data_IF_316063754747
#
_entry.id   IF_316063754747
#
_cell.length_a   1.000
_cell.length_b   1.000
_cell.length_c   1.000
_cell.angle_alpha   90.00
_cell.angle_beta   90.00
_cell.angle_gamma   90.00
#
_symmetry.space_group_name_H-M   'P 1'
#
loop_
_entity.id
_entity.type
_entity.pdbx_description
1 polymer ?
#
# COMPACT_ATOMS: atom_id res chain seq x y z
N UNK A 1 8.17 -19.29 -5.69
CA UNK A 1 8.24 -19.29 -4.17
C UNK A 1 10.03 -19.10 -3.87
N UNK A 2 10.09 -17.97 -3.35
CA UNK A 2 11.32 -17.94 -2.67
C UNK A 2 11.86 -18.59 -1.38
N UNK A 3 12.79 -19.55 -1.23
CA UNK A 3 12.78 -20.11 -0.06
C UNK A 3 13.95 -19.87 0.69
N UNK A 4 13.82 -19.06 1.51
CA UNK A 4 15.09 -18.64 2.45
C UNK A 4 15.74 -19.44 3.29
N UNK A 5 17.06 -19.82 3.11
CA UNK A 5 17.60 -20.63 3.81
C UNK A 5 17.68 -19.50 5.23
N UNK A 6 17.60 -20.69 6.26
CA UNK A 6 17.76 -19.94 8.03
C UNK A 6 18.40 -20.80 8.83
N UNK A 7 19.72 -20.21 9.33
CA UNK A 7 20.72 -20.87 10.51
C UNK A 7 19.68 -20.55 11.72
N UNK A 8 19.76 -21.21 12.40
CA UNK A 8 19.28 -21.60 13.93
C UNK A 8 20.35 -21.09 14.52
N UNK A 9 20.33 -19.64 15.33
CA UNK A 9 21.10 -19.32 16.23
C UNK A 9 20.72 -19.56 17.86
N UNK A 10 20.92 -20.61 18.18
CA UNK A 10 20.43 -21.10 19.73
C UNK A 10 20.73 -20.33 20.98
N UNK A 11 21.24 -19.05 20.97
CA UNK A 11 22.10 -18.23 21.49
C UNK A 11 21.88 -16.76 21.75
N UNK A 12 20.68 -16.40 21.40
CA UNK A 12 20.24 -14.88 21.12
C UNK A 12 19.98 -14.71 22.71
N UNK A 13 20.79 -13.78 23.15
CA UNK A 13 20.01 -13.22 24.55
C UNK A 13 19.32 -12.62 24.63
N UNK A 14 18.00 -12.11 25.25
CA UNK A 14 16.90 -11.19 25.35
C UNK A 14 16.87 -10.42 26.72
N UNK A 15 17.62 -9.20 26.90
CA UNK A 15 17.51 -8.42 27.83
C UNK A 15 16.52 -7.74 27.74
N UNK A 16 15.36 -7.92 28.80
CA UNK A 16 14.44 -6.64 29.09
C UNK A 16 14.34 -6.59 30.68
N UNK A 17 14.38 -5.16 31.27
CA UNK A 17 14.40 -4.77 32.20
C UNK A 17 15.88 -5.61 32.87
N UNK A 18 15.22 -6.00 34.02
CA UNK A 18 16.07 -7.18 34.77
C UNK A 18 16.49 -8.51 34.58
N UNK A 19 15.49 -8.85 33.14
CA UNK A 19 15.24 -10.45 32.93
C UNK A 19 15.93 -11.22 31.73
N UNK A 20 16.70 -11.68 31.65
CA UNK A 20 17.47 -12.39 30.76
C UNK A 20 16.68 -13.25 30.46
N UNK A 21 16.30 -13.64 29.12
CA UNK A 21 16.36 -14.56 28.47
C UNK A 21 16.69 -15.26 27.13
N UNK A 22 17.49 -16.54 27.32
CA UNK A 22 17.66 -17.31 25.86
C UNK A 22 16.76 -17.62 24.55
N UNK A 23 16.58 -17.10 24.03
CA UNK A 23 16.04 -17.33 22.63
C UNK A 23 16.60 -17.79 21.24
N UNK A 24 16.09 -18.87 20.80
CA UNK A 24 16.64 -19.19 19.30
C UNK A 24 15.93 -18.71 18.52
N UNK A 25 16.66 -18.31 17.56
CA UNK A 25 16.29 -17.17 16.23
C UNK A 25 16.68 -17.53 15.22
N UNK A 26 15.76 -17.69 14.20
CA UNK A 26 16.30 -17.73 12.89
C UNK A 26 16.52 -16.50 12.59
N UNK A 27 17.63 -16.78 11.69
CA UNK A 27 18.86 -15.89 10.73
C UNK A 27 18.96 -16.01 9.40
N UNK A 28 19.11 -14.93 8.59
CA UNK A 28 19.21 -15.36 7.31
C UNK A 28 20.63 -15.48 7.42
N UNK A 29 21.06 -16.31 5.77
CA UNK A 29 22.34 -16.72 5.55
C UNK A 29 22.89 -15.80 4.61
N UNK A 30 23.88 -15.34 4.93
CA UNK A 30 24.73 -14.70 3.69
C UNK A 30 25.70 -16.12 2.85
N UNK A 31 25.13 -15.51 1.82
CA UNK A 31 25.68 -16.64 0.60
C UNK A 31 26.81 -15.84 -0.21
N UNK A 32 28.05 -16.73 0.33
CA UNK A 32 29.12 -15.65 -0.51
C UNK A 32 29.40 -16.93 -2.08
N UNK A 33 28.52 -15.68 -3.13
CA UNK A 33 28.85 -16.79 -4.54
C UNK A 33 29.99 -16.27 -5.31
N UNK A 34 30.92 -16.85 -5.22
CA UNK A 34 32.11 -16.98 -6.31
C UNK A 34 31.31 -16.95 -7.98
N UNK A 35 31.98 -15.98 -8.36
CA UNK A 35 31.77 -15.69 -9.68
C UNK A 35 32.90 -15.34 -10.82
N UNK A 36 33.09 -16.35 -11.52
CA UNK A 36 33.72 -16.40 -12.71
C UNK A 36 33.21 -16.15 -14.22
N UNK A 37 33.81 -15.23 -14.81
CA UNK A 37 33.35 -14.98 -16.12
C UNK A 37 34.29 -15.41 -17.17
N UNK A 38 34.22 -16.51 -18.46
CA UNK A 38 35.18 -16.39 -19.43
C UNK A 38 36.36 -17.32 -18.47
N UNK A 39 36.65 -18.05 -17.39
CA UNK A 39 37.56 -18.60 -16.76
C UNK A 39 38.03 -17.90 -15.94
N UNK A 40 37.92 -16.54 -15.86
CA UNK A 40 38.65 -15.89 -14.94
C UNK A 40 37.57 -15.33 -13.41
N UNK A 41 38.46 -15.46 -12.45
CA UNK A 41 37.59 -15.55 -11.59
C UNK A 41 37.44 -13.54 -10.85
N UNK A 42 36.20 -12.96 -10.67
CA UNK A 42 36.06 -11.69 -11.21
C UNK A 42 35.47 -10.87 -9.62
N UNK A 43 34.82 -11.76 -8.58
CA UNK A 43 33.81 -11.00 -7.27
C UNK A 43 33.69 -12.42 -6.71
N UNK A 44 33.50 -12.10 -5.59
CA UNK A 44 32.43 -12.92 -4.69
C UNK A 44 30.97 -12.05 -4.58
N UNK A 45 29.83 -12.36 -4.51
CA UNK A 45 28.73 -11.77 -4.31
C UNK A 45 28.13 -12.36 -2.97
N UNK A 46 28.14 -11.59 -1.60
CA UNK A 46 27.38 -11.84 -0.80
C UNK A 46 26.18 -11.54 -0.99
N UNK A 47 25.57 -12.73 -1.29
CA UNK A 47 23.76 -12.75 -1.87
C UNK A 47 22.94 -13.58 -0.43
N UNK A 48 21.67 -13.73 -0.96
CA UNK A 48 20.93 -14.66 -0.54
C UNK A 48 20.60 -15.76 -1.81
N UNK A 49 20.74 -17.27 -0.91
CA UNK A 49 20.77 -18.13 -2.29
C UNK A 49 20.01 -18.65 -2.97
N UNK A 50 18.78 -17.66 -3.18
CA UNK A 50 17.58 -18.11 -4.44
C UNK A 50 17.74 -17.47 -5.68
N UNK A 51 16.87 -17.21 -6.60
CA UNK A 51 17.27 -16.99 -7.79
C UNK A 51 18.37 -16.46 -8.15
N UNK A 52 19.39 -16.41 -8.39
CA UNK A 52 20.68 -16.82 -8.42
C UNK A 52 20.72 -16.36 -9.96
N UNK A 53 20.45 -16.75 -10.69
CA UNK A 53 20.60 -16.44 -12.08
C UNK A 53 20.17 -15.13 -12.45
N UNK A 54 19.08 -14.47 -12.26
CA UNK A 54 18.32 -13.34 -12.03
C UNK A 54 19.70 -12.42 -11.14
N UNK A 55 20.25 -12.46 -10.05
CA UNK A 55 21.19 -11.63 -9.92
C UNK A 55 22.70 -11.93 -10.57
N UNK A 56 22.90 -12.75 -11.01
CA UNK A 56 23.86 -12.87 -11.78
C UNK A 56 24.14 -12.25 -13.49
N UNK A 57 22.77 -12.46 -14.59
CA UNK A 57 22.83 -11.97 -15.46
C UNK A 57 22.06 -10.16 -15.20
N UNK A 58 21.73 -9.72 -14.13
CA UNK A 58 21.95 -8.61 -13.85
C UNK A 58 22.93 -7.77 -13.00
N UNK A 59 23.89 -8.37 -12.24
CA UNK A 59 24.92 -7.96 -12.06
C UNK A 59 25.64 -7.64 -13.69
N UNK A 60 26.20 -8.74 -14.64
CA UNK A 60 26.69 -8.28 -15.53
C UNK A 60 26.04 -7.37 -16.09
N UNK A 61 24.96 -7.34 -16.50
CA UNK A 61 24.43 -5.88 -17.08
C UNK A 61 24.68 -4.46 -16.78
N UNK A 62 24.72 -4.72 -15.33
CA UNK A 62 24.89 -3.81 -14.46
C UNK A 62 26.65 -3.39 -14.66
N UNK A 63 27.30 -4.24 -14.55
CA UNK A 63 28.57 -4.24 -15.00
C UNK A 63 28.98 -3.78 -16.50
N UNK A 64 28.14 -3.69 -17.44
CA UNK A 64 28.28 -3.30 -18.68
C UNK A 64 29.09 -4.89 -19.32
N UNK A 65 29.17 -5.69 -18.94
CA UNK A 65 29.78 -6.96 -19.48
C UNK A 65 28.78 -7.46 -20.56
N UNK A 66 27.56 -7.43 -20.41
CA UNK A 66 26.09 -7.40 -21.38
C UNK A 66 25.34 -6.57 -21.42
N UNK A 67 24.66 -6.42 -22.97
CA UNK A 67 23.45 -5.74 -22.98
C UNK A 67 22.18 -6.16 -22.68
N UNK A 68 22.43 -7.46 -23.96
CA UNK A 68 21.30 -8.40 -23.75
C UNK A 68 21.52 -9.61 -23.38
N UNK A 69 20.78 -10.72 -22.98
CA UNK A 69 20.83 -12.35 -22.57
C UNK A 69 21.80 -12.79 -23.87
N UNK A 70 21.43 -12.54 -25.18
CA UNK A 70 22.28 -12.91 -26.01
C UNK A 70 23.81 -12.83 -26.11
N UNK A 71 24.32 -12.08 -25.22
CA UNK A 71 25.43 -11.83 -24.70
C UNK A 71 25.98 -13.04 -24.09
N UNK A 72 25.55 -13.66 -23.36
CA UNK A 72 25.77 -14.70 -22.78
C UNK A 72 25.57 -16.22 -23.50
N UNK A 73 26.65 -17.01 -23.43
CA UNK A 73 26.97 -18.35 -24.25
C UNK A 73 25.78 -19.28 -23.13
N UNK A 74 26.77 -19.09 -22.01
CA UNK A 74 26.28 -20.06 -21.45
C UNK A 74 26.17 -19.51 -19.52
N UNK A 75 25.45 -20.16 -18.71
CA UNK A 75 25.48 -19.49 -17.42
C UNK A 75 25.23 -20.93 -16.37
N UNK A 76 26.21 -21.32 -15.79
CA UNK A 76 26.15 -22.45 -14.56
C UNK A 76 26.68 -21.99 -13.27
N UNK A 77 25.70 -22.70 -12.24
CA UNK A 77 25.86 -22.16 -10.78
C UNK A 77 26.04 -23.57 -10.56
N UNK A 78 27.08 -23.68 -9.37
CA UNK A 78 27.00 -24.98 -9.03
C UNK A 78 26.96 -24.63 -7.48
N UNK A 79 25.91 -24.46 -6.73
CA UNK A 79 25.25 -23.99 -5.30
C UNK A 79 26.15 -25.18 -3.82
N UNK A 80 26.59 -25.59 -4.32
CA UNK A 80 27.13 -26.79 -3.34
C UNK A 80 28.52 -26.09 -3.10
N UNK A 81 29.15 -25.69 -4.21
CA UNK A 81 30.47 -24.68 -4.47
C UNK A 81 30.59 -23.54 -4.08
N UNK A 82 29.28 -22.80 -4.17
CA UNK A 82 28.75 -21.51 -4.15
C UNK A 82 29.82 -21.22 -5.33
N UNK A 83 29.59 -21.30 -6.49
CA UNK A 83 30.25 -21.06 -7.26
C UNK A 83 30.03 -21.05 -9.09
N UNK A 84 29.73 -19.67 -9.30
CA UNK A 84 28.77 -19.48 -10.86
C UNK A 84 29.84 -19.46 -11.87
N UNK A 85 29.90 -20.05 -12.79
CA UNK A 85 30.98 -19.74 -14.28
C UNK A 85 29.59 -19.26 -15.01
N UNK A 86 30.19 -17.98 -16.01
CA UNK A 86 29.07 -17.65 -17.19
C UNK A 86 30.39 -17.41 -18.15
N UNK A 87 29.84 -17.93 -19.18
CA UNK A 87 30.78 -17.50 -20.54
C UNK A 87 29.81 -17.08 -21.23
N UNK A 88 30.63 -15.80 -21.90
CA UNK A 88 30.05 -14.67 -22.59
C UNK A 88 29.90 -15.02 -24.30
N UNK A 89 29.52 -14.22 -25.11
CA UNK A 89 30.25 -14.23 -26.24
C UNK A 89 31.49 -13.48 -26.82
N UNK A 90 31.72 -12.74 -26.02
CA UNK A 90 32.45 -11.76 -26.49
C UNK A 90 33.64 -11.24 -25.06
N UNK A 91 34.94 -11.09 -25.08
CA UNK A 91 35.55 -10.18 -23.72
C UNK A 91 35.08 -9.26 -23.27
N UNK A 92 34.78 -9.23 -22.34
CA UNK A 92 34.53 -8.23 -21.33
C UNK A 92 35.48 -7.06 -21.18
N UNK A 93 35.50 -5.80 -21.40
CA UNK A 93 36.06 -4.75 -21.03
C UNK A 93 36.10 -4.66 -19.21
N UNK A 94 37.38 -5.43 -18.78
CA UNK A 94 37.31 -5.11 -17.20
C UNK A 94 38.33 -3.65 -17.40
N UNK A 95 37.78 -2.76 -16.87
CA UNK A 95 38.42 -1.87 -16.22
C UNK A 95 38.80 -2.06 -14.62
N UNK A 96 39.83 -1.33 -14.46
CA UNK A 96 40.22 -1.29 -12.80
C UNK A 96 39.55 -0.86 -11.76
N UNK A 97 38.89 -2.38 -11.51
CA UNK A 97 37.60 -2.28 -9.96
C UNK A 97 37.58 -1.31 -9.43
N UNK A 98 36.74 -0.18 -8.92
CA UNK A 98 36.26 0.50 -8.32
C UNK A 98 35.84 -0.17 -7.24
N UNK A 99 36.58 -0.14 -5.49
CA UNK A 99 35.51 -0.56 -4.60
C UNK A 99 34.39 0.58 -4.37
N UNK A 100 33.41 0.07 -4.00
CA UNK A 100 32.23 0.64 -3.17
C UNK A 100 32.09 0.73 -2.29
N UNK A 101 31.54 1.69 -1.47
CA UNK A 101 31.69 2.13 -0.14
C UNK A 101 30.14 0.86 0.80
N UNK A 102 29.67 0.07 0.04
CA UNK A 102 28.76 -0.75 0.66
C UNK A 102 29.54 -1.83 1.30
N UNK A 103 28.38 -2.13 2.83
CA UNK A 103 28.60 -3.00 3.60
C UNK A 103 29.76 -4.32 3.46
N UNK A 104 30.04 -4.29 2.16
CA UNK A 104 30.72 -5.93 1.43
C UNK A 104 31.85 -5.76 0.64
N UNK A 105 32.30 -4.31 0.11
CA UNK A 105 33.01 -4.13 -0.74
C UNK A 105 33.05 -4.06 -2.03
N UNK A 106 31.83 -4.14 -2.34
CA UNK A 106 31.20 -4.45 -3.35
C UNK A 106 32.08 -3.75 -4.61
N UNK A 107 32.01 -4.63 -5.97
CA UNK A 107 33.47 -4.08 -6.93
C UNK A 107 32.27 -3.58 -8.29
N UNK A 108 32.81 -2.08 -8.65
CA UNK A 108 32.21 -1.68 -9.96
C UNK A 108 33.41 -1.38 -10.95
N UNK A 109 32.81 -2.17 -11.69
CA UNK A 109 34.19 -2.03 -13.03
C UNK A 109 33.83 -0.81 -14.08
N UNK A 110 32.72 -0.41 -13.12
CA UNK A 110 32.35 1.28 -14.45
C UNK A 110 33.01 2.25 -13.81
N UNK A 111 32.98 3.09 -14.66
CA UNK A 111 33.28 4.56 -14.06
C UNK A 111 32.35 5.36 -14.14
N UNK A 112 31.76 6.50 -12.74
CA UNK A 112 30.77 7.08 -12.56
C UNK A 112 30.59 8.41 -14.02
N UNK A 113 31.75 8.22 -14.94
CA UNK A 113 31.73 9.36 -15.68
C UNK A 113 31.31 8.85 -17.44
N UNK A 114 30.12 7.85 -17.40
CA UNK A 114 29.25 7.37 -18.59
C UNK A 114 28.28 8.82 -18.79
N UNK A 115 28.14 9.36 -19.64
CA UNK A 115 27.32 10.94 -19.79
C UNK A 115 25.72 10.13 -19.29
N UNK A 116 25.17 10.54 -18.32
CA UNK A 116 23.32 10.38 -18.08
C UNK A 116 22.36 11.28 -18.98
N UNK A 117 21.67 10.82 -20.19
CA UNK A 117 20.71 11.23 -21.46
C UNK A 117 19.86 11.57 -20.07
N UNK A 118 19.85 13.17 -20.34
CA UNK A 118 18.90 13.83 -19.88
C UNK A 118 17.41 13.39 -19.99
N UNK A 119 16.45 12.90 -19.16
CA UNK A 119 15.58 12.79 -19.67
C UNK A 119 14.33 13.70 -20.18
N UNK A 120 13.32 13.44 -21.10
CA UNK A 120 12.18 14.18 -21.27
C UNK A 120 11.04 14.18 -20.01
N UNK A 121 10.37 14.99 -19.26
CA UNK A 121 9.62 15.00 -18.03
C UNK A 121 8.30 14.20 -18.22
N UNK A 122 8.57 12.83 -17.63
CA UNK A 122 7.23 11.65 -17.31
C UNK A 122 6.54 12.75 -16.06
N UNK A 123 4.90 12.82 -16.20
CA UNK A 123 4.39 12.81 -15.16
C UNK A 123 4.06 12.05 -14.22
N UNK A 124 4.61 11.90 -12.86
CA UNK A 124 4.03 10.60 -11.85
C UNK A 124 2.89 10.45 -10.91
N UNK A 125 2.03 9.82 -11.21
CA UNK A 125 1.02 10.17 -9.88
C UNK A 125 1.69 10.01 -8.48
N UNK A 126 1.50 10.74 -7.21
CA UNK A 126 1.88 10.36 -6.20
C UNK A 126 0.79 9.23 -5.38
N UNK A 127 -0.17 9.06 -6.03
CA UNK A 127 -1.07 8.28 -5.76
C UNK A 127 -0.53 6.51 -6.02
N UNK A 128 -0.01 6.86 -7.13
CA UNK A 128 0.34 5.37 -7.80
C UNK A 128 1.97 5.26 -6.77
N UNK A 129 2.61 6.03 -6.35
CA UNK A 129 3.88 5.99 -5.86
C UNK A 129 3.73 5.88 -4.16
N UNK A 130 2.73 5.80 -3.09
CA UNK A 130 1.92 5.41 -2.05
C UNK A 130 1.43 3.94 -2.42
N UNK A 131 0.67 3.28 -3.10
CA UNK A 131 0.34 2.62 -3.76
C UNK A 131 0.95 1.87 -3.85
N UNK A 132 2.34 1.59 -4.88
CA UNK A 132 3.65 0.93 -4.73
C UNK A 132 4.37 0.79 -3.45
N UNK A 133 4.67 1.34 -2.93
CA UNK A 133 5.41 1.27 -1.63
C UNK A 133 4.24 0.46 -0.56
N UNK A 134 3.04 0.54 -0.45
CA UNK A 134 2.51 -0.24 0.19
C UNK A 134 2.04 -1.38 -0.43
N UNK A 135 2.10 -1.83 -1.25
CA UNK A 135 1.89 -3.33 -2.14
C UNK A 135 3.64 -3.76 -1.87
N UNK A 136 4.72 -3.30 -1.55
CA UNK A 136 6.22 -3.25 -1.64
C UNK A 136 6.21 -3.75 0.17
N UNK A 137 5.82 -2.82 0.79
CA UNK A 137 5.73 -3.04 1.86
C UNK A 137 4.54 -4.46 2.67
N UNK A 138 3.49 -4.80 2.12
CA UNK A 138 2.72 -6.18 2.29
C UNK A 138 3.21 -7.01 2.05
N UNK A 139 3.98 -7.14 0.77
CA UNK A 139 4.67 -8.43 0.11
C UNK A 139 5.97 -8.77 0.82
N UNK A 140 7.02 -7.59 1.93
CA UNK A 140 7.60 -7.92 2.44
C UNK A 140 7.54 -8.45 3.98
N UNK A 141 6.23 -7.77 4.35
CA UNK A 141 5.65 -8.15 5.54
C UNK A 141 5.25 -10.15 5.63
N UNK A 142 4.89 -10.60 4.67
CA UNK A 142 5.15 -12.30 4.43
C UNK A 142 6.06 -12.64 4.61
N UNK A 143 7.26 -12.25 5.34
CA UNK A 143 8.89 -12.56 4.91
C UNK A 143 9.34 -12.29 5.84
N UNK A 144 8.95 -11.05 6.95
CA UNK A 144 9.41 -10.27 7.77
C UNK A 144 9.84 -10.87 9.20
N UNK A 145 9.46 -12.63 9.22
CA UNK A 145 10.03 -12.82 10.24
C UNK A 145 11.28 -13.09 10.88
N UNK A 146 12.17 -12.70 9.69
CA UNK A 146 14.00 -13.00 10.03
C UNK A 146 14.65 -11.58 10.11
N UNK A 147 14.55 -10.52 9.66
CA UNK A 147 14.82 -9.34 9.84
C UNK A 147 16.35 -9.14 8.93
N UNK A 148 16.92 -8.39 8.80
CA UNK A 148 18.17 -8.56 8.01
C UNK A 148 17.82 -8.93 6.52
N UNK A 149 16.84 -8.21 5.89
CA UNK A 149 17.08 -8.48 4.58
C UNK A 149 16.68 -7.04 3.94
N UNK A 150 16.84 -6.44 2.79
CA UNK A 150 16.28 -6.09 2.08
C UNK A 150 15.33 -5.94 0.57
N UNK A 151 14.19 -5.65 0.45
CA UNK A 151 13.64 -5.47 -0.07
C UNK A 151 13.15 -4.54 -1.45
N UNK A 152 12.82 -4.78 -2.90
CA UNK A 152 12.49 -3.78 -3.80
C UNK A 152 11.67 -4.27 -4.96
N UNK A 153 11.26 -3.46 -5.90
CA UNK A 153 10.32 -3.44 -6.10
C UNK A 153 10.13 -2.56 -7.61
N UNK A 154 9.76 -2.60 -8.92
CA UNK A 154 9.37 -1.47 -9.99
C UNK A 154 8.03 -1.78 -10.29
N UNK A 155 7.58 -0.81 -10.66
CA UNK A 155 6.29 -0.17 -11.06
C UNK A 155 6.22 0.65 -11.86
N UNK A 156 4.64 0.58 -12.32
CA UNK A 156 4.13 1.49 -12.99
C UNK A 156 2.43 1.75 -12.04
N UNK A 157 1.95 2.76 -13.39
CA UNK A 157 0.37 2.91 -13.28
C UNK A 157 -0.34 1.63 -12.88
N UNK A 158 -0.52 0.42 -13.34
CA UNK A 158 -1.09 -0.48 -13.06
C UNK A 158 -0.28 -1.44 -12.00
N UNK A 159 0.51 -1.39 -11.43
CA UNK A 159 0.87 -1.89 -10.04
C UNK A 159 2.70 -2.30 -10.29
N UNK A 160 3.00 -3.23 -9.10
CA UNK A 160 4.23 -3.62 -9.36
C UNK A 160 4.36 -4.92 -10.32
N UNK A 161 5.16 -4.49 -11.24
CA UNK A 161 5.91 -5.18 -12.29
C UNK A 161 6.67 -6.83 -12.03
N UNK A 162 7.73 -6.15 -10.79
CA UNK A 162 8.66 -6.52 -10.50
C UNK A 162 8.88 -6.62 -8.80
N UNK A 163 9.55 -7.56 -8.33
CA UNK A 163 9.61 -7.70 -7.10
C UNK A 163 11.00 -8.73 -6.37
N UNK A 164 12.39 -8.29 -5.95
CA UNK A 164 12.89 -9.17 -5.37
C UNK A 164 13.53 -8.92 -4.03
N UNK A 165 14.18 -9.44 -3.32
CA UNK A 165 14.82 -9.80 -2.09
C UNK A 165 16.59 -9.93 -1.85
N UNK A 166 17.15 -9.63 -1.03
CA UNK A 166 18.34 -10.24 -0.77
C UNK A 166 18.73 -9.53 0.37
N UNK A 167 19.74 -10.01 0.96
CA UNK A 167 20.65 -9.54 1.95
C UNK A 167 21.50 -8.30 1.63
N UNK A 168 21.78 -7.67 0.34
CA UNK A 168 22.31 -6.64 -0.14
C UNK A 168 21.14 -5.75 -1.11
N UNK A 169 20.93 -4.63 -0.68
CA UNK A 169 19.89 -3.61 -1.22
C UNK A 169 20.61 -3.18 -2.37
N UNK A 170 21.51 -3.77 -3.00
CA UNK A 170 22.24 -4.00 -4.78
C UNK A 170 21.72 -4.86 -5.26
N UNK A 171 21.84 -5.90 -4.51
CA UNK A 171 21.46 -7.10 -5.51
C UNK A 171 20.30 -7.33 -5.71
N UNK A 172 19.35 -6.36 -4.52
CA UNK A 172 17.58 -6.54 -4.89
C UNK A 172 17.68 -6.24 -6.60
N UNK A 173 18.41 -4.82 -6.49
CA UNK A 173 17.92 -3.99 -8.16
C UNK A 173 19.07 -4.92 -9.05
N UNK A 174 20.18 -5.90 -8.96
CA UNK A 174 20.53 -6.77 -9.77
C UNK A 174 19.42 -7.84 -10.25
N UNK A 175 18.98 -8.37 -9.06
CA UNK A 175 17.65 -9.55 -9.15
C UNK A 175 16.58 -9.16 -9.98
N UNK A 176 16.27 -7.51 -10.00
CA UNK A 176 14.69 -6.93 -10.79
C UNK A 176 15.83 -6.92 -12.09
N UNK A 177 16.86 -6.28 -12.07
CA UNK A 177 17.08 -6.36 -13.91
C UNK A 177 17.50 -7.79 -14.14
N UNK A 178 17.40 -8.84 -13.95
CA UNK A 178 18.14 -10.02 -14.36
C UNK A 178 16.51 -10.21 -14.77
N UNK A 179 15.77 -10.55 -13.63
CA UNK A 179 14.10 -10.91 -13.70
C UNK A 179 13.78 -9.88 -15.23
N UNK A 180 14.10 -9.07 -15.13
CA UNK A 180 13.37 -8.30 -16.36
C UNK A 180 14.14 -8.07 -17.88
N UNK A 181 15.25 -8.90 -17.70
CA UNK A 181 16.17 -9.15 -18.93
C UNK A 181 15.64 -10.45 -19.39
N UNK A 182 15.18 -12.07 -18.77
CA UNK A 182 14.78 -12.88 -18.43
C UNK A 182 13.31 -12.88 -18.95
N UNK A 183 12.26 -12.37 -18.75
CA UNK A 183 10.81 -11.82 -19.02
C UNK A 183 10.59 -10.94 -20.63
N UNK A 184 11.87 -10.10 -20.89
CA UNK A 184 11.81 -9.22 -21.73
C UNK A 184 11.17 -8.06 -21.13
N UNK A 185 10.46 -7.29 -19.97
CA UNK A 185 10.39 -6.47 -19.62
C UNK A 185 11.37 -5.16 -19.54
N UNK A 186 10.69 -4.07 -20.39
CA UNK A 186 11.67 -2.83 -20.45
C UNK A 186 10.90 -1.72 -18.94
N UNK A 187 12.05 -1.55 -18.42
CA UNK A 187 12.05 -1.25 -16.86
C UNK A 187 12.58 0.52 -17.37
N UNK A 188 11.94 0.65 -18.47
CA UNK A 188 11.95 2.69 -18.98
C UNK A 188 10.77 3.36 -18.50
N UNK A 189 11.01 4.58 -17.69
CA UNK A 189 9.94 5.38 -17.01
C UNK A 189 9.49 4.91 -15.80
N UNK A 190 9.85 3.68 -15.38
CA UNK A 190 9.45 3.22 -13.98
C UNK A 190 9.48 3.43 -13.03
N UNK A 191 8.65 3.12 -12.10
CA UNK A 191 9.60 3.81 -10.17
C UNK A 191 9.89 2.54 -9.53
N UNK A 192 10.79 2.70 -9.02
CA UNK A 192 11.54 1.65 -8.33
C UNK A 192 11.07 2.46 -6.83
N UNK A 193 10.91 1.49 -5.91
CA UNK A 193 10.27 1.01 -3.99
C UNK A 193 11.78 0.45 -3.77
N UNK A 194 12.23 0.76 -2.76
CA UNK A 194 13.17 0.13 -2.37
C UNK A 194 13.20 0.36 -0.49
N UNK A 195 13.21 -1.00 0.16
CA UNK A 195 13.11 -0.70 1.66
C UNK A 195 14.70 -0.14 2.01
N UNK A 196 15.58 0.03 1.49
CA UNK A 196 16.74 0.20 2.02
C UNK A 196 17.11 1.61 1.44
N UNK A 197 18.45 2.18 2.13
CA UNK A 197 18.90 3.42 1.98
C UNK A 197 19.08 3.60 0.27
N UNK A 198 18.85 4.93 -0.27
CA UNK A 198 19.28 5.69 -1.77
C UNK A 198 20.76 5.78 -1.64
N UNK A 199 21.85 5.16 -1.94
CA UNK A 199 22.79 5.40 -2.12
C UNK A 199 23.58 5.71 -3.97
N UNK A 200 24.92 6.59 -4.32
CA UNK A 200 24.92 6.80 -5.39
C UNK A 200 25.13 5.55 -6.86
N UNK A 201 25.38 4.18 -5.97
CA UNK A 201 25.26 3.25 -6.93
C UNK A 201 23.94 2.42 -7.01
N UNK A 202 22.94 2.74 -5.87
CA UNK A 202 21.28 2.63 -6.57
C UNK A 202 21.04 3.64 -7.40
N UNK A 203 21.15 5.01 -7.63
CA UNK A 203 20.99 5.54 -8.20
C UNK A 203 21.94 5.15 -10.30
N UNK A 204 22.81 4.89 -10.18
CA UNK A 204 23.41 4.65 -11.35
C UNK A 204 22.73 3.28 -11.76
N UNK A 205 22.67 2.97 -10.42
CA UNK A 205 21.98 1.10 -11.43
C UNK A 205 20.45 1.65 -12.14
N UNK A 206 19.98 2.21 -11.43
CA UNK A 206 18.48 2.59 -11.46
C UNK A 206 18.36 3.29 -13.05
N UNK A 207 19.73 4.63 -13.28
CA UNK A 207 19.86 5.51 -14.18
C UNK A 207 20.12 4.28 -15.47
N UNK A 208 20.61 3.46 -15.28
CA UNK A 208 20.90 2.42 -16.53
C UNK A 208 20.11 2.13 -16.83
N UNK A 209 18.80 1.69 -15.99
CA UNK A 209 17.56 0.51 -16.44
C UNK A 209 16.53 1.87 -17.26
N UNK A 210 16.35 2.53 -17.24
CA UNK A 210 15.28 3.47 -18.12
C UNK A 210 14.51 4.30 -16.48
N UNK A 211 14.59 4.12 -14.85
CA UNK A 211 13.70 4.20 -14.27
C UNK A 211 13.92 5.23 -13.87
N UNK A 212 12.75 6.33 -14.27
CA UNK A 212 12.60 7.77 -13.79
C UNK A 212 12.05 8.41 -12.34
N UNK A 213 11.71 7.00 -11.54
CA UNK A 213 11.78 7.74 -10.48
C UNK A 213 11.87 6.82 -9.13
N UNK A 214 12.00 7.11 -8.30
CA UNK A 214 13.40 6.52 -7.11
C UNK A 214 12.60 6.70 -5.52
N UNK A 215 11.84 5.52 -5.06
CA UNK A 215 11.43 6.24 -3.88
C UNK A 215 11.90 5.11 -2.54
N UNK A 216 12.03 5.33 -1.74
CA UNK A 216 12.56 4.90 -0.30
C UNK A 216 11.83 5.26 0.93
N UNK A 217 11.57 4.19 2.02
CA UNK A 217 10.84 4.05 3.29
C UNK A 217 12.19 4.86 4.08
N UNK A 218 13.50 5.02 4.13
CA UNK A 218 14.75 5.78 4.32
C UNK A 218 15.16 6.75 3.76
N UNK A 219 16.27 7.07 4.28
CA UNK A 219 17.33 8.29 3.92
C UNK A 219 18.16 8.28 2.28
N UNK A 220 18.04 9.07 2.25
CA UNK A 220 19.01 8.93 0.25
C UNK A 220 20.50 9.67 1.02
N UNK A 221 21.25 9.42 0.53
CA UNK A 221 22.83 9.79 0.49
C UNK A 221 22.82 11.44 -0.30
N UNK A 222 23.76 12.41 -0.01
CA UNK A 222 23.79 13.58 -0.88
C UNK A 222 24.37 13.56 -2.07
N UNK A 223 25.15 12.67 -2.03
CA UNK A 223 25.74 11.92 -3.54
C UNK A 223 24.33 11.43 -4.24
N UNK A 224 23.54 10.65 -3.51
CA UNK A 224 22.76 10.22 -4.58
C UNK A 224 21.62 11.34 -5.37
N UNK A 225 21.19 12.04 -4.31
CA UNK A 225 20.54 13.37 -4.43
C UNK A 225 21.33 14.42 -5.91
N UNK A 226 22.22 14.50 -5.87
CA UNK A 226 23.50 14.79 -6.73
C UNK A 226 22.88 14.27 -8.20
N UNK A 227 23.19 12.72 -8.24
CA UNK A 227 23.49 11.92 -9.26
C UNK A 227 21.52 12.15 -9.40
N UNK A 228 20.87 12.46 -8.83
CA UNK A 228 18.98 12.34 -9.40
C UNK A 228 19.08 13.39 -10.07
N UNK A 229 19.49 14.51 -9.47
CA UNK A 229 19.52 15.84 -10.27
C UNK A 229 20.23 15.56 -12.06
N UNK A 230 21.65 15.25 -11.80
CA UNK A 230 22.24 15.29 -13.25
C UNK A 230 21.77 14.06 -13.92
N UNK A 231 20.89 13.07 -13.39
CA UNK A 231 20.36 11.95 -14.48
C UNK A 231 18.55 12.47 -14.76
N UNK A 232 18.22 13.14 -14.13
CA UNK A 232 16.71 13.16 -14.28
C UNK A 232 15.62 12.39 -13.61
N UNK A 233 16.21 11.90 -12.73
CA UNK A 233 15.80 11.24 -12.01
C UNK A 233 14.68 11.48 -10.56
N UNK A 234 13.36 11.46 -10.39
CA UNK A 234 12.62 11.97 -9.00
C UNK A 234 13.23 10.85 -7.98
N UNK A 235 13.65 11.68 -6.75
CA UNK A 235 14.40 11.02 -5.76
C UNK A 235 13.14 11.61 -4.31
N UNK A 236 12.56 10.10 -3.98
CA UNK A 236 11.88 10.38 -2.72
C UNK A 236 12.22 9.40 -1.14
N UNK A 237 12.24 10.49 -0.30
CA UNK A 237 12.62 9.53 0.82
C UNK A 237 11.89 9.75 1.70
N UNK A 238 11.79 9.20 2.86
CA UNK A 238 11.00 9.00 4.01
C UNK A 238 9.75 8.42 3.75
N UNK A 239 9.47 7.76 2.49
CA UNK A 239 7.85 7.48 2.31
C UNK A 239 7.55 7.03 3.08
N UNK A 240 6.45 7.20 3.66
CA UNK A 240 5.55 6.36 5.38
C UNK A 240 4.66 6.80 5.04
N UNK A 241 3.65 6.19 5.26
CA UNK A 241 1.75 6.34 5.38
C UNK A 241 1.17 7.40 3.85
N UNK A 242 0.81 8.65 4.20
CA UNK A 242 0.86 9.30 3.47
C UNK A 242 1.50 10.44 2.95
N UNK A 243 3.07 10.51 4.11
CA UNK A 243 3.91 11.28 3.66
C UNK A 243 5.29 11.30 3.30
N UNK A 244 6.06 11.73 2.39
CA UNK A 244 7.19 11.68 1.95
C UNK A 244 7.78 12.88 1.87
N UNK A 245 9.10 13.09 1.64
CA UNK A 245 10.14 13.80 1.99
C UNK A 245 10.74 14.04 -0.12
N UNK A 246 10.50 15.11 -0.69
CA UNK A 246 10.94 14.71 -2.10
C UNK A 246 12.56 16.02 -2.56
N UNK A 247 13.67 14.96 -3.04
CA UNK A 247 14.87 15.15 -2.79
C UNK A 247 15.03 15.67 -3.73
N UNK A 248 14.44 15.40 -5.26
CA UNK A 248 14.65 15.96 -6.95
C UNK A 248 13.63 15.82 -7.28
N UNK A 249 13.35 16.67 -8.58
CA UNK A 249 12.60 16.98 -9.81
C UNK A 249 11.24 16.45 -9.19
N UNK A 250 10.67 17.17 -7.76
CA UNK A 250 9.06 17.36 -7.66
C UNK A 250 8.58 17.87 -8.81
N UNK A 251 8.71 18.60 -9.79
CA UNK A 251 7.81 18.93 -10.97
C UNK A 251 7.41 17.55 -11.41
N UNK A 252 7.70 16.58 -11.28
CA UNK A 252 7.60 15.51 -12.14
C UNK A 252 6.69 14.50 -11.42
N UNK A 253 5.91 15.02 -10.27
CA UNK A 253 4.89 14.66 -9.44
C UNK A 253 3.77 15.04 -9.65
N UNK A 254 2.47 15.14 -9.60
CA UNK A 254 1.45 15.29 -9.90
C UNK A 254 1.34 16.54 -9.01
N UNK A 255 0.96 17.95 -9.17
CA UNK A 255 0.96 19.12 -8.06
C UNK A 255 -0.11 18.75 -7.09
N UNK A 256 0.28 19.21 -5.92
CA UNK A 256 -0.42 18.70 -4.47
C UNK A 256 -2.18 18.89 -5.27
N UNK A 257 -3.22 18.22 -4.79
CA UNK A 257 -4.44 18.58 -5.22
C UNK A 257 -4.78 19.24 -3.91
N UNK A 258 -5.62 20.19 -4.25
CA UNK A 258 -5.65 21.51 -2.95
C UNK A 258 -6.24 21.05 -1.80
N UNK A 259 -6.47 21.05 -0.82
CA UNK A 259 -7.14 20.65 0.26
C UNK A 259 -8.11 21.45 -0.08
N UNK A 260 -9.02 20.30 -0.40
CA UNK A 260 -10.87 20.53 -0.69
C UNK A 260 -11.22 21.81 0.25
N UNK A 261 -12.00 22.68 0.13
CA UNK A 261 -12.90 23.32 1.08
C UNK A 261 -13.68 22.18 1.99
N UNK A 262 -13.73 22.46 3.21
CA UNK A 262 -14.70 21.73 3.82
C UNK A 262 -16.08 22.34 3.93
N UNK A 263 -17.10 21.29 3.95
CA UNK A 263 -18.53 21.42 3.97
C UNK A 263 -19.06 22.35 4.74
N UNK A 264 -18.67 23.70 5.06
CA UNK A 264 -19.42 24.08 6.30
C UNK A 264 -20.87 24.28 6.48
N UNK A 265 -20.91 24.03 8.02
CA UNK A 265 -22.28 24.14 8.69
C UNK A 265 -23.07 22.80 8.44
N UNK A 266 -22.11 21.29 8.18
CA UNK A 266 -22.31 20.00 8.34
C UNK A 266 -21.54 19.50 8.98
N UNK A 267 -21.96 18.53 9.92
CA UNK A 267 -21.17 17.39 10.93
C UNK A 267 -21.43 16.02 10.07
N UNK A 268 -20.05 15.11 10.36
CA UNK A 268 -19.86 13.79 9.60
C UNK A 268 -19.97 12.97 11.06
N UNK A 269 -21.30 11.95 10.90
CA UNK A 269 -21.65 10.83 11.75
C UNK A 269 -21.44 9.65 11.69
N UNK A 270 -20.29 8.72 12.42
CA UNK A 270 -20.05 7.67 12.14
C UNK A 270 -21.05 6.62 12.76
N UNK A 271 -21.66 5.63 11.87
CA UNK A 271 -22.82 4.74 13.03
C UNK A 271 -21.46 3.43 13.34
N UNK A 272 -21.01 3.23 14.75
CA UNK A 272 -20.47 2.01 15.02
C UNK A 272 -20.72 1.03 16.25
N UNK A 273 -21.62 0.44 16.20
CA UNK A 273 -22.58 -0.42 16.77
C UNK A 273 -23.47 -1.13 16.35
N UNK A 274 -23.20 -2.00 15.18
CA UNK A 274 -23.80 -2.88 14.66
C UNK A 274 -23.52 -4.13 15.39
N UNK A 275 -24.45 -5.06 16.09
CA UNK A 275 -23.65 -6.76 16.66
C UNK A 275 -23.88 -7.36 15.60
N UNK A 276 -22.53 -8.10 15.14
CA UNK A 276 -21.87 -8.80 13.99
C UNK A 276 -21.91 -10.02 14.67
N UNK A 277 -23.12 -10.47 15.09
CA UNK A 277 -23.21 -11.63 15.42
C UNK A 277 -23.00 -13.14 14.39
N UNK A 278 -22.95 -12.78 13.39
CA UNK A 278 -22.67 -13.52 11.84
C UNK A 278 -21.05 -13.50 11.16
N UNK A 279 -19.80 -12.91 12.24
CA UNK A 279 -19.01 -12.22 11.72
C UNK A 279 -17.93 -13.13 12.86
N UNK A 280 -18.27 -13.40 14.53
CA UNK A 280 -17.01 -13.67 15.66
C UNK A 280 -16.54 -12.62 16.22
N UNK A 281 -16.61 -11.71 15.44
CA UNK A 281 -15.65 -10.29 16.13
C UNK A 281 -16.58 -9.30 15.36
N UNK A 282 -15.44 -7.64 16.21
CA UNK A 282 -16.54 -6.62 15.53
C UNK A 282 -15.88 -6.07 14.42
N UNK A 283 -16.75 -5.80 13.16
CA UNK A 283 -16.38 -5.83 12.10
C UNK A 283 -16.21 -4.46 11.61
N UNK A 284 -16.23 -3.49 13.00
CA UNK A 284 -15.73 -1.94 12.19
C UNK A 284 -13.89 -2.01 12.66
N UNK A 285 -13.18 -3.38 13.46
CA UNK A 285 -11.83 -3.06 13.76
C UNK A 285 -11.08 -4.44 12.81
N UNK A 286 -11.74 -4.87 11.38
CA UNK A 286 -11.25 -5.77 10.52
C UNK A 286 -9.81 -4.68 9.36
N UNK A 287 -8.53 -5.15 9.94
CA UNK A 287 -7.66 -4.60 9.13
C UNK A 287 -8.19 -4.71 7.46
N UNK A 288 -7.92 -3.57 7.05
CA UNK A 288 -8.08 -3.28 5.50
C UNK A 288 -7.32 -2.16 4.71
N UNK A 289 -6.21 -2.24 3.50
CA UNK A 289 -4.91 -1.22 3.09
C UNK A 289 -4.55 -0.76 4.60
N UNK A 290 -4.38 -1.63 5.51
CA UNK A 290 -3.00 -1.12 6.62
C UNK A 290 -3.68 0.07 7.39
N UNK A 291 -4.98 0.15 7.47
CA UNK A 291 -6.19 0.62 8.64
C UNK A 291 -7.21 -0.31 8.50
N UNK A 292 -8.21 0.36 9.95
CA UNK A 292 -9.39 -0.16 10.08
C UNK A 292 -10.20 0.36 9.12
N UNK A 293 -11.78 -0.21 8.92
CA UNK A 293 -12.65 0.22 8.30
C UNK A 293 -13.29 1.47 8.66
N UNK A 294 -13.38 1.79 9.53
CA UNK A 294 -13.83 2.58 10.45
C UNK A 294 -12.38 4.03 10.41
N UNK A 295 -11.00 4.04 10.01
CA UNK A 295 -10.18 4.87 10.36
C UNK A 295 -10.33 5.32 8.71
N UNK A 296 -10.82 4.79 7.46
CA UNK A 296 -10.85 5.06 5.99
C UNK A 296 -12.32 5.73 5.98
N UNK A 297 -13.21 5.39 6.95
CA UNK A 297 -14.40 6.38 6.61
C UNK A 297 -13.98 7.66 7.77
N UNK A 298 -13.75 7.72 8.34
CA UNK A 298 -13.04 8.64 9.44
C UNK A 298 -12.37 9.36 8.90
N UNK A 299 -11.03 9.37 7.90
CA UNK A 299 -10.63 10.01 7.37
C UNK A 299 -10.95 10.82 6.57
N UNK A 300 -11.78 10.12 5.55
CA UNK A 300 -12.91 10.86 4.47
C UNK A 300 -13.59 11.34 5.21
N UNK A 301 -14.36 11.48 6.06
CA UNK A 301 -15.06 12.64 6.69
C UNK A 301 -14.64 13.69 7.23
N UNK A 302 -13.45 13.43 7.66
CA UNK A 302 -12.05 14.79 8.62
C UNK A 302 -11.87 15.64 7.23
N UNK A 303 -11.75 15.00 5.68
CA UNK A 303 -11.01 15.32 4.96
C UNK A 303 -12.52 16.66 4.44
N UNK A 304 -13.61 16.14 4.75
CA UNK A 304 -14.80 17.35 4.36
C UNK A 304 -15.88 17.85 4.86
N UNK A 305 -15.39 17.46 6.37
CA UNK A 305 -16.22 18.20 7.25
C UNK A 305 -15.25 18.79 8.83
N UNK A 306 -15.71 19.83 9.12
CA UNK A 306 -15.22 20.18 10.40
C UNK A 306 -14.82 19.64 11.65
N UNK A 307 -16.19 18.91 11.75
CA UNK A 307 -16.75 18.25 12.81
C UNK A 307 -17.23 16.86 12.54
N UNK A 308 -16.48 15.99 13.41
CA UNK A 308 -16.63 14.43 13.02
C UNK A 308 -17.31 13.40 14.22
N UNK A 309 -18.07 13.02 15.00
CA UNK A 309 -18.05 12.14 15.72
C UNK A 309 -18.58 10.57 15.21
N UNK A 310 -18.58 9.82 16.66
CA UNK A 310 -18.51 8.39 16.06
C UNK A 310 -19.86 8.10 17.02
N UNK A 311 -20.78 7.52 16.86
CA UNK A 311 -21.79 6.63 17.15
C UNK A 311 -21.49 5.52 18.07
N UNK A 312 -21.19 5.20 18.94
CA UNK A 312 -20.47 4.29 19.63
C UNK A 312 -21.18 3.88 21.23
N UNK A 313 -21.85 2.78 21.75
CA UNK A 313 -21.71 1.76 23.20
C UNK A 313 -20.40 1.50 23.21
N UNK A 314 -19.20 1.20 22.87
CA UNK A 314 -17.86 0.69 23.13
C UNK A 314 -17.09 1.67 22.80
N UNK A 315 -16.97 2.93 23.57
CA UNK A 315 -15.62 3.72 22.77
C UNK A 315 -14.54 3.22 23.11
N UNK A 316 -14.14 2.74 23.72
CA UNK A 316 -12.84 1.73 24.34
C UNK A 316 -12.02 1.58 22.97
N UNK A 317 -12.54 0.70 21.71
CA UNK A 317 -12.59 0.52 21.24
C UNK A 317 -11.63 1.44 19.87
N UNK A 318 -12.23 2.70 20.09
CA UNK A 318 -11.84 3.54 19.01
C UNK A 318 -10.68 4.46 19.70
N UNK A 319 -10.16 4.23 20.93
CA UNK A 319 -8.97 5.39 21.49
C UNK A 319 -8.38 6.49 20.45
N UNK A 320 -7.83 5.81 19.72
CA UNK A 320 -6.81 7.00 18.42
C UNK A 320 -7.64 7.45 17.73
N UNK A 321 -8.72 7.48 17.35
CA UNK A 321 -9.39 8.53 16.46
C UNK A 321 -9.76 9.60 17.14
N UNK A 322 -9.29 10.75 16.41
CA UNK A 322 -9.44 12.16 17.11
C UNK A 322 -10.68 12.45 16.69
N UNK A 323 -11.53 12.09 17.18
CA UNK A 323 -13.20 12.60 17.55
C UNK A 323 -13.86 12.74 18.53
N UNK A 324 -14.83 12.97 18.85
CA UNK A 324 -16.17 12.57 19.72
C UNK A 324 -16.39 11.71 19.75
N UNK A 325 -16.61 10.27 20.92
CA UNK A 325 -17.47 9.29 21.03
C UNK A 325 -18.97 9.69 21.92
N UNK A 326 -20.22 9.67 21.14
CA UNK A 326 -21.08 9.95 21.72
C UNK A 326 -21.99 8.35 22.08
N UNK A 327 -22.36 8.20 23.17
CA UNK A 327 -22.94 6.55 23.31
C UNK A 327 -24.89 7.14 22.69
N UNK A 328 -25.14 5.85 22.67
CA UNK A 328 -26.48 6.01 22.08
C UNK A 328 -27.58 6.63 23.05
N UNK A 329 -28.67 6.86 22.87
CA UNK A 329 -29.41 7.41 23.63
C UNK A 329 -30.54 6.27 23.85
N UNK A 330 -31.08 5.50 22.77
CA UNK A 330 -31.75 4.71 22.92
C UNK A 330 -30.94 3.22 22.80
N UNK A 331 -30.38 2.69 23.31
CA UNK A 331 -29.71 1.81 23.22
C UNK A 331 -30.26 0.15 22.96
N UNK A 332 -29.62 0.07 21.82
CA UNK A 332 -30.17 -1.24 20.78
C UNK A 332 -31.04 -1.35 20.46
N UNK A 333 -31.67 -0.27 20.22
CA UNK A 333 -32.98 0.00 18.78
C UNK A 333 -32.43 0.35 17.49
N UNK A 334 -31.22 0.17 17.15
CA UNK A 334 -30.67 -0.72 15.93
C UNK A 334 -29.98 1.05 15.27
N UNK A 335 -29.99 1.17 13.83
CA UNK A 335 -28.98 2.42 13.19
C UNK A 335 -30.41 3.68 13.39
N UNK A 336 -31.48 3.47 13.43
CA UNK A 336 -32.82 4.63 13.76
C UNK A 336 -31.79 5.41 15.21
N UNK A 337 -31.76 4.66 15.85
CA UNK A 337 -31.17 5.13 17.39
C UNK A 337 -29.71 5.76 17.47
N UNK A 338 -29.33 4.94 16.29
CA UNK A 338 -27.56 5.97 15.87
C UNK A 338 -27.95 6.85 15.36
N UNK A 339 -28.94 6.85 14.04
CA UNK A 339 -28.71 8.25 13.66
C UNK A 339 -29.40 9.54 14.77
N UNK A 340 -30.49 9.35 15.51
CA UNK A 340 -31.03 10.30 16.32
C UNK A 340 -29.94 10.53 16.99
N UNK A 341 -29.28 9.97 17.86
CA UNK A 341 -27.79 10.00 18.87
C UNK A 341 -27.11 10.80 18.34
N UNK A 342 -26.54 10.12 17.30
CA UNK A 342 -25.49 11.00 16.46
C UNK A 342 -25.83 12.79 15.99
N UNK A 343 -27.20 12.76 15.32
CA UNK A 343 -27.84 14.50 15.40
C UNK A 343 -27.69 15.30 16.41
N UNK A 344 -28.18 14.98 17.67
CA UNK A 344 -28.43 15.43 19.23
C UNK A 344 -27.29 15.85 19.41
N UNK A 345 -26.29 14.94 19.06
CA UNK A 345 -24.64 15.55 19.43
C UNK A 345 -24.06 16.36 18.56
N UNK A 346 -24.10 16.22 17.28
CA UNK A 346 -23.70 17.24 16.21
C UNK A 346 -23.79 19.04 16.89
N UNK A 347 -22.86 19.52 16.72
CA UNK A 347 -22.53 21.08 16.60
C UNK A 347 -23.75 21.72 15.62
N UNK A 348 -23.60 20.79 14.32
CA UNK A 348 -24.35 22.10 13.38
C UNK A 348 -25.48 21.40 13.32
N UNK A 349 -26.68 22.31 12.48
CA UNK A 349 -27.84 21.82 12.32
C UNK A 349 -28.49 20.27 11.35
N UNK A 350 -27.39 19.86 10.71
CA UNK A 350 -27.15 18.90 9.74
C UNK A 350 -25.60 18.13 10.33
N UNK A 351 -26.17 16.92 9.47
CA UNK A 351 -25.29 15.69 9.58
C UNK A 351 -25.04 14.46 8.54
N UNK A 352 -24.12 14.41 7.92
CA UNK A 352 -24.26 13.17 7.21
C UNK A 352 -23.65 12.25 7.83
N UNK A 353 -24.65 11.27 7.68
CA UNK A 353 -24.77 10.00 8.13
C UNK A 353 -24.19 9.02 7.12
N UNK A 354 -22.54 7.78 8.01
CA UNK A 354 -22.66 6.70 7.20
C UNK A 354 -22.31 5.49 8.47
N UNK A 355 -22.70 4.38 8.01
CA UNK A 355 -21.95 3.53 9.03
C UNK A 355 -20.48 3.05 8.92
N UNK A 356 -19.65 2.86 9.62
CA UNK A 356 -18.39 2.38 10.13
C UNK A 356 -18.23 1.04 8.96
N UNK A 357 -18.95 0.28 8.39
CA UNK A 357 -18.55 -1.06 7.22
C UNK A 357 -18.72 -0.73 6.15
N UNK A 358 -18.50 0.65 5.43
CA UNK A 358 -18.68 0.96 3.98
C UNK A 358 -17.61 2.03 3.74
N UNK A 359 -16.08 1.11 4.26
CA UNK A 359 -14.93 2.22 3.77
C UNK A 359 -14.10 2.81 2.48
N UNK A 360 -15.29 2.75 1.57
CA UNK A 360 -15.02 2.63 0.19
C UNK A 360 -15.74 4.08 0.23
N UNK A 361 -16.21 5.14 0.96
CA UNK A 361 -17.13 6.47 0.82
C UNK A 361 -16.20 7.12 -0.17
N UNK A 362 -16.81 7.76 -0.93
CA UNK A 362 -16.50 8.59 -2.16
C UNK A 362 -17.04 9.79 -1.74
N UNK A 363 -16.00 10.68 -1.75
CA UNK A 363 -16.17 12.56 -1.60
C UNK A 363 -17.14 13.02 -2.35
N UNK A 364 -17.07 12.74 -3.48
CA UNK A 364 -18.33 13.52 -4.27
C UNK A 364 -19.07 13.23 -4.59
N UNK A 365 -19.71 11.83 -4.10
CA UNK A 365 -20.77 11.83 -3.60
C UNK A 365 -21.29 12.35 -2.47
N UNK A 366 -20.35 12.25 -1.47
CA UNK A 366 -20.91 13.26 -0.30
C UNK A 366 -21.56 14.91 -0.36
N UNK A 367 -20.47 15.34 -1.77
CA UNK A 367 -20.59 16.83 -1.82
C UNK A 367 -21.96 16.86 -2.50
N UNK A 368 -22.14 15.71 -3.52
CA UNK A 368 -23.28 16.12 -3.94
C UNK A 368 -24.55 16.20 -3.40
N UNK A 369 -24.21 14.95 -2.14
CA UNK A 369 -25.50 15.20 -0.99
C UNK A 369 -25.49 16.15 -0.61
N UNK A 370 -24.47 16.98 -0.08
CA UNK A 370 -24.44 18.25 0.63
C UNK A 370 -25.01 19.03 0.04
N UNK A 371 -24.72 19.43 -1.36
CA UNK A 371 -25.16 20.57 -1.83
C UNK A 371 -26.99 20.70 -2.54
N UNK A 372 -27.55 19.73 -1.65
CA UNK A 372 -29.05 19.54 -1.41
C UNK A 372 -29.36 19.55 -0.08
N UNK A 373 -28.53 19.94 1.04
CA UNK A 373 -28.92 20.43 2.22
C UNK A 373 -29.97 21.78 2.15
N UNK A 374 -30.55 22.07 3.04
CA UNK A 374 -31.41 23.32 2.83
C UNK A 374 -32.26 23.02 1.87
N UNK A 375 -32.73 21.98 0.54
CA UNK A 375 -34.21 21.29 -0.35
C UNK A 375 -34.78 20.57 0.45
N UNK A 376 -34.75 19.96 2.03
CA UNK A 376 -35.18 18.92 3.04
C UNK A 376 -34.72 18.71 4.36
N UNK A 377 -35.87 18.01 4.98
CA UNK A 377 -35.41 17.14 6.26
C UNK A 377 -34.30 16.02 6.11
N UNK A 378 -34.63 15.04 4.77
CA UNK A 378 -33.39 14.06 4.76
C UNK A 378 -33.24 14.05 3.22
N UNK A 379 -31.88 14.26 3.10
CA UNK A 379 -31.42 14.37 1.59
C UNK A 379 -30.76 12.50 1.40
N UNK A 380 -31.82 12.01 0.52
CA UNK A 380 -31.47 10.40 0.45
C UNK A 380 -30.92 9.76 -0.59
N UNK A 381 -29.92 9.52 -1.25
CA UNK A 381 -29.28 8.58 -2.33
C UNK A 381 -30.17 7.25 -2.44
N UNK A 382 -30.42 7.07 -3.52
CA UNK A 382 -31.37 5.64 -4.19
C UNK A 382 -30.42 5.45 -5.32
N UNK A 383 -29.95 3.85 -4.33
CA UNK A 383 -28.69 3.22 -5.30
C UNK A 383 -29.52 1.97 -6.47
N UNK A 384 -28.69 1.10 -6.75
CA UNK A 384 -29.70 0.03 -7.17
C UNK A 384 -30.05 -0.94 -6.59
N UNK A 385 -29.95 -0.91 -5.23
CA UNK A 385 -30.62 -1.91 -3.90
C UNK A 385 -32.01 -1.15 -3.06
N UNK A 386 -32.03 0.48 -3.65
CA UNK A 386 -32.79 1.08 -3.24
C UNK A 386 -32.30 1.96 -1.96
N UNK A 387 -33.14 2.45 -1.49
CA UNK A 387 -32.87 3.54 -0.13
C UNK A 387 -31.34 3.52 0.26
N UNK A 388 -30.87 4.23 0.56
CA UNK A 388 -29.36 4.36 1.31
C UNK A 388 -29.62 5.13 2.78
N UNK A 389 -30.24 4.66 3.48
CA UNK A 389 -30.13 5.79 5.01
C UNK A 389 -29.12 5.87 5.33
N UNK A 390 -28.12 4.95 5.71
CA UNK A 390 -26.77 4.63 5.90
C UNK A 390 -26.12 6.17 5.21
N UNK A 391 -26.14 6.38 4.42
CA UNK A 391 -25.16 7.27 3.53
C UNK A 391 -26.28 8.70 3.03
N UNK A 392 -26.88 9.27 4.19
CA UNK A 392 -27.57 10.11 3.65
C UNK A 392 -27.44 11.41 4.90
N UNK A 393 -27.85 12.44 4.05
CA UNK A 393 -27.94 13.64 5.10
C UNK A 393 -29.09 14.30 5.91
N UNK A 394 -29.21 14.22 7.30
CA UNK A 394 -30.09 14.48 7.96
C UNK A 394 -29.53 16.01 8.57
N UNK A 395 -31.20 16.55 8.86
CA UNK A 395 -31.56 18.20 9.41
C UNK A 395 -31.93 17.35 11.32
N UNK A 396 -31.80 18.58 12.38
CA UNK A 396 -32.20 18.09 13.42
C UNK A 396 -33.55 18.51 13.39
N UNK A 397 -34.21 18.93 12.47
CA UNK A 397 -35.74 18.48 12.48
C UNK A 397 -36.63 17.41 11.87
N UNK A 398 -35.48 16.10 12.08
CA UNK A 398 -35.85 14.88 11.86
C UNK A 398 -35.96 14.25 13.22
N UNK A 399 -35.57 15.21 14.65
CA UNK A 399 -35.33 14.49 15.91
C UNK A 399 -36.68 14.19 16.14
N UNK A 400 -37.92 15.23 16.18
CA UNK A 400 -38.97 14.70 16.65
C UNK A 400 -39.84 13.59 16.15
N UNK A 401 -39.98 13.27 15.05
CA UNK A 401 -40.18 12.26 14.34
C UNK A 401 -39.48 10.81 14.71
N UNK A 402 -38.01 10.92 14.83
CA UNK A 402 -37.45 9.84 15.71
C UNK A 402 -37.77 9.33 16.49
N UNK A 403 -38.08 10.52 17.38
CA UNK A 403 -38.76 9.93 18.86
C UNK A 403 -39.74 9.44 18.79
N UNK A 404 -40.55 9.76 18.10
CA UNK A 404 -42.19 9.10 18.23
C UNK A 404 -41.68 8.09 17.11
N UNK A 405 -41.27 7.30 16.64
CA UNK A 405 -40.79 6.29 16.06
C UNK A 405 -40.14 5.61 17.25
N UNK A 406 -38.98 5.70 17.80
CA UNK A 406 -38.40 5.31 18.77
C UNK A 406 -39.43 4.59 20.07
N UNK A 407 -39.63 5.72 20.51
CA UNK A 407 -40.88 5.52 21.63
C UNK A 407 -41.99 4.96 21.33
N UNK A 408 -42.50 4.64 20.14
CA UNK A 408 -43.57 3.37 20.05
C UNK A 408 -42.70 1.99 19.45
N UNK A 409 -41.41 2.29 19.89
CA UNK A 409 -40.87 0.48 19.96
C UNK A 409 -40.57 0.24 18.41
N UNK A 410 -40.46 1.07 17.33
CA UNK A 410 -40.16 0.70 15.74
C UNK A 410 -38.86 1.41 15.40
N UNK A 411 -37.86 0.08 14.88
CA UNK A 411 -36.40 0.44 14.54
C UNK A 411 -36.31 0.55 13.27
N UNK A 412 -37.52 0.89 12.26
CA UNK A 412 -37.16 0.99 10.73
C UNK A 412 -36.99 1.81 10.38
N UNK A 413 -35.64 2.44 9.77
CA UNK A 413 -35.42 3.76 9.22
C UNK A 413 -36.68 4.25 8.10
N UNK A 414 -37.21 3.54 7.22
CA UNK A 414 -38.17 3.99 6.22
C UNK A 414 -39.55 4.52 6.61
N UNK A 415 -39.86 3.96 7.97
CA UNK A 415 -40.46 4.85 9.11
C UNK A 415 -41.06 6.39 8.79
N UNK A 416 -39.60 6.79 8.92
CA UNK A 416 -39.80 8.18 9.29
C UNK A 416 -39.65 9.14 7.87
N UNK A 417 -39.79 8.66 6.88
CA UNK A 417 -39.69 8.77 5.26
C UNK A 417 -41.06 9.64 4.88
N UNK A 418 -42.52 9.19 5.46
CA UNK A 418 -43.14 9.60 5.26
C UNK A 418 -43.73 10.49 6.08
N UNK A 419 -43.54 11.09 6.72
CA UNK A 419 -43.28 12.52 7.66
C UNK A 419 -42.03 13.10 7.83
N UNK A 420 -41.98 13.20 6.78
CA UNK A 420 -40.49 14.01 6.63
C UNK A 420 -40.85 14.42 5.31
N UNK A 421 -39.72 15.90 4.88
CA UNK A 421 -39.40 16.19 3.31
C UNK A 421 -38.68 15.93 2.84
N UNK A 422 -38.79 14.66 2.48
CA UNK A 422 -37.58 13.40 2.05
C UNK A 422 -37.20 13.85 0.08
N UNK A 423 -35.59 14.53 0.23
CA UNK A 423 -35.40 14.73 -0.99
C UNK A 423 -34.68 13.84 -1.61
N UNK A 424 -34.77 12.59 -2.58
CA UNK A 424 -33.89 11.96 -3.10
C UNK A 424 -33.05 12.66 -4.02
N UNK A 425 -32.22 11.61 -4.29
CA UNK A 425 -30.62 11.39 -4.91
C UNK A 425 -30.87 10.27 -6.21
N UNK A 426 -31.28 10.87 -7.39
CA UNK A 426 -31.58 10.02 -8.53
C UNK A 426 -30.71 8.79 -8.81
N UNK A 427 -30.37 7.71 -9.12
CA UNK A 427 -29.56 6.98 -9.72
C UNK A 427 -28.61 7.57 -10.79
N UNK A 428 -29.17 8.03 -11.97
CA UNK A 428 -28.87 8.49 -12.73
C UNK A 428 -27.35 9.60 -12.23
N UNK A 429 -27.44 10.38 -11.41
CA UNK A 429 -26.53 11.49 -10.76
C UNK A 429 -25.91 10.45 -9.98
N UNK A 430 -25.69 9.48 -9.49
CA UNK A 430 -25.39 9.05 -8.43
C UNK A 430 -24.20 8.18 -9.60
N UNK A 431 -24.40 7.66 -10.55
CA UNK A 431 -23.46 7.34 -11.50
C UNK A 431 -22.50 8.30 -12.45
N UNK A 432 -23.08 9.16 -12.30
CA UNK A 432 -22.13 10.22 -12.46
C UNK A 432 -20.43 10.69 -11.61
N UNK A 433 -20.89 10.09 -10.16
CA UNK A 433 -19.95 10.40 -9.05
C UNK A 433 -19.47 9.06 -8.32
N UNK A 434 -20.21 8.05 -8.71
CA UNK A 434 -19.62 6.79 -8.05
C UNK A 434 -20.80 5.53 -8.78
N UNK A 435 -20.32 5.47 -10.37
CA UNK A 435 -20.61 4.34 -11.24
C UNK A 435 -20.30 3.15 -11.01
N UNK A 436 -19.85 2.65 -9.98
CA UNK A 436 -19.84 1.27 -9.47
C UNK A 436 -20.88 1.41 -8.04
N UNK A 437 -21.30 2.64 -7.50
CA UNK A 437 -21.69 2.36 -6.41
C UNK A 437 -20.95 1.35 -4.90
N UNK A 438 -19.33 2.00 -4.96
CA UNK A 438 -18.86 1.23 -4.23
C UNK A 438 -18.58 1.85 -2.84
N UNK A 439 -19.43 3.21 -2.70
CA UNK A 439 -19.70 3.62 -1.47
C UNK A 439 -20.58 2.98 -0.88
N UNK A 440 -21.82 2.27 -1.27
CA UNK A 440 -22.96 1.76 -0.57
C UNK A 440 -22.49 -0.34 -0.27
N UNK A 441 -21.36 -0.38 -0.96
CA UNK A 441 -21.05 -1.32 -0.77
C UNK A 441 -20.44 -1.83 0.48
N UNK A 442 -21.54 -2.80 1.15
CA UNK A 442 -21.29 -3.30 2.96
C UNK A 442 -20.63 -4.44 2.73
N UNK A 443 -19.51 -4.95 3.60
CA UNK A 443 -18.67 -6.16 3.91
C UNK A 443 -19.18 -6.52 4.76
N UNK A 444 -19.96 -7.52 4.86
CA UNK A 444 -21.20 -8.14 6.19
C UNK A 444 -20.66 -9.55 6.29
N UNK A 445 -19.59 -10.42 5.39
CA UNK A 445 -19.45 -11.69 5.40
C UNK A 445 -18.03 -12.11 5.40
N UNK A 446 -17.26 -12.97 5.80
CA UNK A 446 -16.19 -13.08 5.86
C UNK A 446 -15.47 -13.60 4.55
N UNK A 447 -16.16 -14.30 3.10
CA UNK A 447 -16.11 -14.12 2.26
C UNK A 447 -16.03 -13.16 1.46
N UNK A 448 -16.90 -12.20 1.59
CA UNK A 448 -16.88 -10.38 1.08
C UNK A 448 -15.35 -10.08 2.06
N UNK A 449 -15.17 -10.12 3.14
CA UNK A 449 -14.02 -9.55 3.05
C UNK A 449 -12.39 -10.22 2.37
N UNK A 450 -12.51 -11.65 2.32
CA UNK A 450 -11.52 -11.84 1.85
C UNK A 450 -11.60 -11.99 0.44
N UNK A 451 -12.53 -11.58 -0.67
CA UNK A 451 -12.53 -11.68 -1.85
C UNK A 451 -12.05 -10.28 -1.65
N UNK A 452 -12.69 -9.36 -1.28
CA UNK A 452 -12.06 -8.04 -0.57
C UNK A 452 -10.33 -7.38 -0.76
N UNK A 453 -9.68 -8.38 0.24
CA UNK A 453 -8.45 -8.49 0.02
C UNK A 453 -7.66 -9.26 -0.64
N UNK A 454 -8.31 -9.77 -1.95
CA UNK A 454 -8.31 -11.20 -2.78
C UNK A 454 -8.01 -10.70 -4.12
N UNK A 455 -8.42 -9.55 -4.75
CA UNK A 455 -8.33 -9.19 -6.27
C UNK A 455 -7.35 -8.65 -6.71
N UNK A 456 -6.22 -8.66 -7.11
CA UNK A 456 -5.74 -9.47 -7.79
C UNK A 456 -4.52 -10.50 -7.72
N UNK A 457 -4.47 -11.90 -7.46
CA UNK A 457 -3.52 -12.84 -7.59
C UNK A 457 -4.00 -14.05 -7.02
N UNK A 458 -4.88 -14.94 -6.91
CA UNK A 458 -5.49 -15.89 -6.17
C UNK A 458 -6.38 -17.16 -6.85
N UNK A 459 -6.65 -16.80 -8.62
CA UNK A 459 -7.32 -17.80 -9.23
C UNK A 459 -6.61 -19.30 -9.59
N UNK A 460 -5.19 -19.14 -8.98
CA UNK A 460 -4.97 -20.92 -9.24
C UNK A 460 -4.04 -21.55 -7.78
N UNK A 461 -5.04 -21.64 -7.31
CA UNK A 461 -4.79 -22.91 -6.32
C UNK A 461 -6.11 -23.67 -5.93
N UNK A 462 -6.52 -24.80 -6.01
CA UNK A 462 -7.24 -25.73 -5.26
C UNK A 462 -8.20 -26.19 -6.12
N UNK A 463 -8.04 -27.27 -6.85
CA UNK A 463 -8.87 -28.40 -7.32
C UNK A 463 -8.99 -29.14 -6.08
N UNK A 464 -10.20 -29.45 -5.59
CA UNK A 464 -9.77 -30.49 -4.21
C UNK A 464 -9.66 -32.08 -4.77
N UNK A 465 -8.77 -32.17 -4.11
CA UNK A 465 -8.20 -34.22 -4.48
C UNK A 465 -9.56 -34.52 -4.14
N UNK A 466 -10.17 -35.59 -5.20
CA UNK A 466 -11.07 -36.57 -4.87
C UNK A 466 -10.39 -37.48 -4.23
N UNK A 467 -11.26 -38.12 -2.93
CA UNK A 467 -11.23 -39.36 -2.33
C UNK A 467 -11.73 -40.70 -2.94
N UNK A 468 -9.90 -41.31 -3.63
CA UNK A 468 -10.29 -42.82 -4.16
C UNK A 468 -10.24 -43.58 -2.74
N UNK A 469 -11.61 -43.89 -3.52
CA UNK A 469 -12.92 -45.07 -2.57
C UNK A 469 -11.59 -46.46 -3.62
N UNK A 470 -11.86 -47.23 -2.87
CA UNK A 470 -11.32 -48.43 -3.14
C UNK A 470 -10.02 -48.77 -3.97
#
# INVERSE_FOLDING_TARGET
>A
MQCWRLVKVPSAIHLHKNQQTRLIRQLVEEYPLRLRVNGRELATLVCSPHQLHHLLAGFCFQQGFIATLKDLFCLGICQEKALAELRLRHSPRLDAPTLTTGCGGGVSYLSAGDSFVRRRSVQYRRATVFSLMSQLSTRAERYRSHGGIHSAAVGDEDGLLLFAEDIGRHNTLDRLTGEALFENIDLKDTLLMSSGRVSSEMVIKAARLGIGLIASCTSPTAQAVQLCEKAGITLIGYLRGRSCEIYSHPQQLDPATPKQQKIAGISGVILAGGESLRMGSDKSLLPFAGARFIDHVYARLAELFDEVLIVTNTPELYPELPCRKVKDVYPLQGALAGIHSGLQHTGCERAFVVGCDMPFLSGKLVQLICTRATLGDLILPIGSSGHEPLHALYSKSCLPVMEQVLDAGQRRIQRIFRQLKVVEIPAEELQQVDPQEQSFRNINTPEEYFQLRGSRTDAKLGKPLRKQRR
#
